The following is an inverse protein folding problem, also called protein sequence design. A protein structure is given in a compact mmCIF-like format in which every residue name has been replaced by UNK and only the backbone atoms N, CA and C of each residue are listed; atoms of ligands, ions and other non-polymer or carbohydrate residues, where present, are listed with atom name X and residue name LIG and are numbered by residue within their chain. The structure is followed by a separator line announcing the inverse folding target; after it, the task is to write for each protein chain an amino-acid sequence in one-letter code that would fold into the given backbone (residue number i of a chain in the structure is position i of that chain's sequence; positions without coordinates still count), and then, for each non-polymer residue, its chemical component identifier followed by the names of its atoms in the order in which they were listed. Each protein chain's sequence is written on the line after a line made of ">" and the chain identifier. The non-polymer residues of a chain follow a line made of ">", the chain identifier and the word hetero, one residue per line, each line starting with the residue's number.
data_IF_864189940068
#
_entry.id   IF_864189940068
#
_cell.length_a   1.000
_cell.length_b   1.000
_cell.length_c   1.000
_cell.angle_alpha   90.00
_cell.angle_beta   90.00
_cell.angle_gamma   90.00
#
_symmetry.space_group_name_H-M   'P 1'
#
loop_
_entity.id
_entity.type
_entity.pdbx_description
1 polymer ?
#
# COMPACT_ATOMS: atom_id res chain seq x y z
N UNK A 1 -18.58 -5.30 18.42
CA UNK A 1 -18.09 -5.03 17.06
C UNK A 1 -19.66 -4.70 16.68
N UNK A 2 -18.99 -3.25 16.36
CA UNK A 2 -20.33 -3.02 15.18
C UNK A 2 -20.73 -1.07 14.96
N UNK A 3 -19.43 -0.43 15.79
CA UNK A 3 -19.20 0.59 15.57
C UNK A 3 -19.12 1.41 14.34
N UNK A 4 -18.76 0.79 13.41
CA UNK A 4 -18.23 1.24 11.82
C UNK A 4 -16.70 1.51 11.49
N UNK A 5 -15.72 1.33 12.82
CA UNK A 5 -14.69 1.71 11.93
C UNK A 5 -13.99 0.55 11.35
N UNK A 6 -14.36 -0.83 10.21
CA UNK A 6 -13.38 -0.94 9.17
C UNK A 6 -14.62 -0.32 8.07
N UNK A 7 -15.89 0.28 8.27
CA UNK A 7 -16.38 1.42 7.45
C UNK A 7 -15.44 2.49 7.20
N UNK A 8 -15.49 2.91 8.40
CA UNK A 8 -14.17 4.22 8.48
C UNK A 8 -13.07 4.27 7.92
N UNK A 9 -12.29 2.58 8.36
CA UNK A 9 -10.80 2.67 7.27
C UNK A 9 -11.55 2.69 5.80
N UNK A 10 -12.22 2.06 5.33
CA UNK A 10 -12.56 2.04 3.51
C UNK A 10 -13.04 3.04 2.93
N UNK A 11 -13.82 4.35 3.74
CA UNK A 11 -13.87 5.39 3.19
C UNK A 11 -12.83 5.90 3.39
N UNK A 12 -11.86 5.99 4.16
CA UNK A 12 -10.29 6.80 4.73
C UNK A 12 -9.86 5.97 3.32
N UNK A 13 -10.13 4.94 3.39
CA UNK A 13 -8.83 4.34 1.88
C UNK A 13 -9.34 4.44 0.52
N UNK A 14 -10.52 4.91 0.40
CA UNK A 14 -11.36 5.51 -1.03
C UNK A 14 -12.15 4.47 -1.77
N UNK A 15 -11.93 3.75 -0.66
CA UNK A 15 -12.34 1.75 -1.05
C UNK A 15 -13.82 1.76 -1.34
N UNK A 16 -14.79 2.62 -0.55
CA UNK A 16 -16.35 2.97 -0.41
C UNK A 16 -16.15 4.08 -0.63
N UNK A 17 -17.25 4.42 -1.02
CA UNK A 17 -17.89 6.33 -1.41
C UNK A 17 -18.41 6.16 -0.56
N UNK A 18 -18.60 7.72 0.10
CA UNK A 18 -19.16 8.53 0.41
C UNK A 18 -20.49 8.60 0.15
N UNK A 19 -21.83 8.61 1.19
CA UNK A 19 -22.93 8.61 0.73
C UNK A 19 -23.42 10.01 0.79
N UNK A 20 -22.56 10.85 1.50
CA UNK A 20 -22.71 12.23 2.07
C UNK A 20 -21.65 12.95 2.86
N UNK A 21 -21.27 13.76 3.07
CA UNK A 21 -20.06 14.48 2.96
C UNK A 21 -19.08 14.43 2.26
N UNK A 22 -17.24 14.80 3.04
CA UNK A 22 -16.69 15.11 1.83
C UNK A 22 -15.17 14.02 2.71
N UNK A 23 -14.36 12.97 2.20
CA UNK A 23 -13.09 13.05 2.80
C UNK A 23 -11.96 13.83 2.39
N UNK A 24 -11.17 14.57 3.17
CA UNK A 24 -10.31 15.26 2.43
C UNK A 24 -8.56 14.63 3.07
N UNK A 25 -7.86 14.52 1.78
CA UNK A 25 -6.40 14.41 2.35
C UNK A 25 -5.95 15.30 1.18
N UNK A 26 -4.65 16.19 2.82
CA UNK A 26 -4.13 16.83 1.89
C UNK A 26 -4.96 18.40 0.74
N UNK A 27 -6.37 18.85 1.48
CA UNK A 27 -7.31 19.53 0.55
C UNK A 27 -7.26 18.87 -1.00
N UNK A 28 -7.69 17.78 -1.04
CA UNK A 28 -8.13 16.86 -2.08
C UNK A 28 -8.87 15.90 -1.42
N UNK A 29 -10.01 15.55 -2.52
CA UNK A 29 -10.74 15.30 -1.90
C UNK A 29 -10.67 13.16 -2.64
N UNK A 30 -11.00 12.42 -1.59
CA UNK A 30 -11.11 10.78 -2.01
C UNK A 30 -12.07 10.20 -2.34
N UNK A 31 -11.84 10.64 -3.52
CA UNK A 31 -12.40 9.46 -4.37
C UNK A 31 -12.45 7.93 -4.85
N UNK A 32 -11.38 7.78 -4.77
CA UNK A 32 -10.69 6.49 -5.39
C UNK A 32 -9.48 6.16 -4.22
N UNK A 33 -9.49 5.07 -4.61
CA UNK A 33 -7.88 4.19 -3.63
C UNK A 33 -6.47 4.85 -4.71
N UNK A 34 -5.68 5.70 -3.70
CA UNK A 34 -4.55 6.09 -4.00
C UNK A 34 -3.26 5.21 -3.57
N UNK A 35 -1.64 5.68 -4.19
CA UNK A 35 -0.88 5.36 -3.47
C UNK A 35 -0.07 5.71 -2.54
N UNK A 36 -1.15 7.35 -2.16
CA UNK A 36 -0.40 8.01 -1.01
C UNK A 36 -1.52 7.69 0.22
N UNK A 37 -2.34 6.59 0.15
CA UNK A 37 -2.60 6.04 1.28
C UNK A 37 -2.28 4.06 1.37
N UNK A 38 -2.48 3.86 2.44
CA UNK A 38 -2.09 2.58 2.84
C UNK A 38 -3.26 1.87 3.75
N UNK A 39 -3.90 0.80 3.44
CA UNK A 39 -4.84 -0.16 4.76
C UNK A 39 -3.73 -1.30 5.11
N UNK A 40 -3.51 -1.22 6.51
CA UNK A 40 -2.87 -2.67 6.87
C UNK A 40 -3.65 -3.33 7.73
N UNK A 41 -4.14 -4.73 7.10
CA UNK A 41 -5.24 -5.58 7.78
C UNK A 41 -4.31 -6.05 9.13
N UNK A 42 -5.44 -6.72 10.16
CA UNK A 42 -4.76 -7.17 11.16
C UNK A 42 -4.12 -8.89 10.98
N UNK A 43 -4.92 -9.34 9.35
CA UNK A 43 -4.28 -10.27 9.31
C UNK A 43 -3.42 -10.17 8.20
N UNK A 44 -2.33 -11.96 8.43
CA UNK A 44 -1.14 -11.20 7.73
C UNK A 44 -2.16 -11.32 5.93
N UNK A 45 -1.52 -10.05 5.40
CA UNK A 45 -1.87 -10.45 3.63
C UNK A 45 -0.72 -10.49 2.87
N UNK A 46 0.48 -10.70 3.04
CA UNK A 46 1.33 -11.68 2.09
C UNK A 46 0.76 -12.32 1.06
N UNK A 47 2.16 -12.85 0.29
CA UNK A 47 0.88 -13.93 -0.77
C UNK A 47 2.33 -14.94 0.06
N UNK A 48 1.79 -15.46 0.35
CA UNK A 48 2.48 -16.93 1.16
C UNK A 48 3.67 -17.75 0.05
N UNK A 49 3.43 -18.19 -1.30
CA UNK A 49 4.26 -18.24 -2.01
C UNK A 49 5.01 -17.55 -2.58
N UNK A 50 5.09 -16.16 -2.06
CA UNK A 50 6.02 -15.44 -2.94
C UNK A 50 7.41 -14.99 -1.62
N UNK A 51 8.43 -14.57 -2.13
CA UNK A 51 9.29 -14.11 -1.40
C UNK A 51 9.12 -12.70 -0.83
N UNK A 52 9.67 -12.72 0.43
CA UNK A 52 9.44 -10.71 1.09
C UNK A 52 9.56 -9.65 -0.15
N UNK A 53 10.98 -10.22 -0.98
CA UNK A 53 10.97 -9.09 -2.15
C UNK A 53 10.30 -9.37 -2.86
N UNK A 54 9.51 -10.40 -3.89
CA UNK A 54 8.56 -10.57 -4.45
C UNK A 54 7.29 -9.94 -4.24
N UNK A 55 6.80 -9.95 -2.56
CA UNK A 55 5.81 -9.52 -2.02
C UNK A 55 5.87 -7.81 -2.15
N UNK A 56 6.48 -7.40 -2.00
CA UNK A 56 7.15 -6.15 -2.27
C UNK A 56 7.03 -5.21 -3.71
N UNK A 57 7.97 -5.90 -4.57
CA UNK A 57 8.21 -5.75 -5.85
C UNK A 57 6.30 -5.67 -6.68
N UNK A 58 5.91 -6.38 -6.35
CA UNK A 58 4.73 -6.84 -6.32
C UNK A 58 3.72 -5.05 -6.41
N UNK A 59 3.54 -5.01 -5.20
CA UNK A 59 3.60 -3.60 -4.86
C UNK A 59 4.10 -2.33 -5.75
N UNK A 60 5.45 -1.90 -5.96
CA UNK A 60 6.57 -1.48 -6.16
C UNK A 60 6.27 -1.06 -7.87
N UNK A 61 6.17 -2.42 -8.60
CA UNK A 61 5.67 -2.44 -9.73
C UNK A 61 4.75 -2.17 -10.63
N UNK A 62 3.88 -2.13 -9.32
CA UNK A 62 2.16 -1.39 -9.50
C UNK A 62 2.04 0.01 -10.10
N UNK A 63 2.75 0.38 -8.88
CA UNK A 63 3.04 2.40 -8.72
C UNK A 63 4.06 2.89 -9.45
N UNK A 64 4.91 2.29 -10.08
CA UNK A 64 6.09 2.81 -10.63
C UNK A 64 6.35 2.36 -11.40
N UNK A 65 5.72 1.25 -12.04
CA UNK A 65 5.87 0.68 -13.50
C UNK A 65 5.58 1.43 -14.55
N UNK A 66 5.15 2.59 -14.60
CA UNK A 66 5.34 3.56 -15.63
C UNK A 66 6.54 4.84 -15.73
N UNK A 67 7.09 4.83 -14.13
CA UNK A 67 7.83 6.13 -14.20
C UNK A 67 9.32 5.73 -13.44
N UNK A 68 9.54 4.29 -13.29
CA UNK A 68 10.96 3.78 -13.35
C UNK A 68 11.19 2.25 -13.44
N UNK A 69 12.50 2.38 -14.03
CA UNK A 69 12.99 1.46 -14.55
C UNK A 69 13.19 0.00 -13.95
N UNK A 70 13.06 -0.92 -14.39
CA UNK A 70 13.11 -2.66 -13.46
C UNK A 70 14.49 -2.26 -12.72
N UNK A 71 15.39 -1.72 -13.18
CA UNK A 71 17.00 -1.21 -12.12
C UNK A 71 16.34 -0.72 -10.93
N UNK A 72 15.76 0.81 -11.40
CA UNK A 72 15.51 1.46 -10.35
C UNK A 72 14.46 0.91 -9.28
N UNK A 73 13.44 0.32 -9.69
CA UNK A 73 12.43 -0.38 -8.87
C UNK A 73 13.23 -1.25 -8.18
N UNK A 74 14.34 -2.32 -8.38
CA UNK A 74 15.18 -3.57 -7.66
C UNK A 74 16.09 -2.39 -6.46
N UNK A 75 16.65 -1.36 -6.71
CA UNK A 75 17.30 -0.66 -6.01
C UNK A 75 16.53 0.08 -5.02
N UNK A 76 15.47 0.84 -5.29
CA UNK A 76 14.12 1.25 -4.21
C UNK A 76 14.03 0.15 -3.75
N UNK A 77 13.36 -0.86 -4.05
CA UNK A 77 13.24 -2.44 -2.80
C UNK A 77 14.37 -2.64 -1.91
N UNK A 78 15.70 -2.47 -2.51
CA UNK A 78 16.83 -3.51 -1.81
C UNK A 78 16.90 -2.07 -0.72
N UNK A 79 17.28 -0.75 -0.91
CA UNK A 79 17.40 0.28 -0.21
C UNK A 79 16.38 0.57 1.26
N UNK A 80 15.08 0.50 0.53
CA UNK A 80 13.62 0.50 1.77
C UNK A 80 14.21 -1.18 2.92
N UNK A 81 14.07 -2.55 2.13
CA UNK A 81 14.48 -3.19 3.05
C UNK A 81 15.73 -3.16 3.67
N UNK A 82 16.31 -2.59 3.63
CA UNK A 82 17.96 -2.13 4.22
C UNK A 82 17.13 -1.40 5.74
N UNK A 83 16.55 -0.06 5.45
CA UNK A 83 16.10 0.94 6.26
C UNK A 83 14.97 0.08 7.08
N UNK A 84 14.48 -1.37 6.82
CA UNK A 84 13.69 -1.40 7.93
C UNK A 84 14.66 -3.02 8.53
N UNK A 85 15.46 -3.15 8.43
CA UNK A 85 16.58 -4.04 9.00
C UNK A 85 15.78 -5.35 8.18
N UNK A 86 15.34 -5.23 7.35
CA UNK A 86 15.07 -6.63 6.52
C UNK A 86 15.63 -7.38 5.49
N UNK A 87 17.09 -6.68 5.40
CA UNK A 87 17.94 -7.57 4.28
C UNK A 87 18.00 -9.17 4.01
N UNK A 88 17.68 -9.45 5.19
CA UNK A 88 18.23 -10.78 5.57
C UNK A 88 17.14 -11.77 5.12
N UNK A 89 15.84 -11.33 5.47
CA UNK A 89 14.24 -12.27 5.16
C UNK A 89 14.28 -12.04 3.20
N UNK A 90 15.33 -11.62 2.76
CA UNK A 90 14.53 -11.24 1.44
C UNK A 90 14.55 -12.30 0.04
N UNK A 91 15.38 -13.71 0.73
CA UNK A 91 14.99 -14.75 0.19
C UNK A 91 13.73 -15.58 0.81
#
# INVERSE_FOLDING_TARGET
>A
SGCGKSTLLNLIAGLTKVSKGAVLLEDKEVDSPGPERAVVFQNHSLLPWLTVYDNINLAVSKVFGQTKSRAERHDWIMRNLDLVQMAHARD
#
